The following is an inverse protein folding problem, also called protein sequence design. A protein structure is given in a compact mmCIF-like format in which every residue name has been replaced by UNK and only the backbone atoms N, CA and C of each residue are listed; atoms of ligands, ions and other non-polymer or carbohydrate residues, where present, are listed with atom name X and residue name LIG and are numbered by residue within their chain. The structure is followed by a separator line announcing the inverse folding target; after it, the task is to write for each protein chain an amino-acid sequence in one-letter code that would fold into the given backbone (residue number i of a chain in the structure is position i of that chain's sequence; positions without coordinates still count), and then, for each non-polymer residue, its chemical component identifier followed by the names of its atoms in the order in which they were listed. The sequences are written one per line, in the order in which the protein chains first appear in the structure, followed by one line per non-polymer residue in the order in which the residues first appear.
data_IF_932690949989
#
_entry.id   IF_932690949989
#
_cell.length_a   1.000
_cell.length_b   1.000
_cell.length_c   1.000
_cell.angle_alpha   90.00
_cell.angle_beta   90.00
_cell.angle_gamma   90.00
#
_symmetry.space_group_name_H-M   'P 1'
#
loop_
_entity.id
_entity.type
_entity.pdbx_description
1 polymer ?
#
# COMPACT_ATOMS: atom_id res chain seq x y z
N UNK A 1 -2.34 -5.18 -10.27
CA UNK A 1 -1.62 -4.88 -9.40
C UNK A 1 -1.46 -3.36 -9.34
N UNK A 2 -2.09 -2.69 -10.92
CA UNK A 2 -1.74 -1.82 -10.95
C UNK A 2 -3.12 -0.34 -10.65
N UNK A 3 -3.79 -0.95 -10.85
CA UNK A 3 -5.38 -0.51 -10.79
C UNK A 3 -5.37 -0.14 -8.93
N UNK A 4 -5.07 -0.99 -8.20
CA UNK A 4 -5.44 -0.68 -6.73
C UNK A 4 -3.86 0.04 -6.73
N UNK A 5 -2.70 0.54 -6.94
CA UNK A 5 -1.76 1.10 -6.24
C UNK A 5 -1.94 2.18 -6.79
N UNK A 6 -2.90 2.82 -7.93
CA UNK A 6 -3.66 3.74 -8.92
C UNK A 6 -4.49 4.48 -7.75
N UNK A 7 -5.30 3.93 -7.49
CA UNK A 7 -6.42 4.01 -6.61
C UNK A 7 -5.85 4.71 -5.30
N UNK A 8 -5.23 3.85 -4.72
CA UNK A 8 -4.11 4.12 -3.25
C UNK A 8 -3.24 5.74 -3.00
N UNK A 9 -2.83 5.43 -4.17
CA UNK A 9 -2.29 6.82 -4.78
C UNK A 9 -3.23 8.36 -5.24
N UNK A 10 -3.73 8.06 -5.58
CA UNK A 10 -5.02 9.45 -6.12
C UNK A 10 -5.79 9.60 -4.67
N UNK A 11 -6.07 8.35 -3.71
CA UNK A 11 -6.63 8.80 -3.04
C UNK A 11 -5.75 9.56 -1.58
N UNK A 12 -4.70 8.99 -1.53
CA UNK A 12 -3.74 10.04 -0.34
C UNK A 12 -3.43 11.33 -1.27
N UNK A 13 -2.60 11.65 -2.23
CA UNK A 13 -3.00 12.77 -3.19
C UNK A 13 -4.14 13.38 -2.46
N UNK A 14 -5.25 12.90 -3.07
CA UNK A 14 -6.40 13.85 -2.43
C UNK A 14 -6.97 14.02 -1.21
N UNK A 15 -6.14 13.69 -0.08
CA UNK A 15 -6.42 13.28 1.39
C UNK A 15 -5.18 12.96 1.45
N UNK A 16 -4.31 13.44 2.28
CA UNK A 16 -3.54 13.35 2.80
C UNK A 16 -3.46 12.99 3.73
N UNK A 17 -4.14 12.88 4.96
CA UNK A 17 -4.26 12.22 6.34
C UNK A 17 -4.58 10.73 5.94
N UNK A 18 -4.72 10.48 4.75
CA UNK A 18 -4.55 8.79 4.76
C UNK A 18 -3.36 8.37 4.76
N UNK A 19 -2.24 8.84 4.06
CA UNK A 19 -0.87 8.19 4.28
C UNK A 19 -0.33 8.90 5.35
N UNK A 20 -0.20 10.63 5.49
CA UNK A 20 0.48 11.06 6.99
C UNK A 20 -0.35 10.94 8.15
N UNK A 21 -1.48 10.57 8.34
CA UNK A 21 -2.60 10.16 9.44
C UNK A 21 -2.31 8.79 9.94
N UNK A 22 -2.98 8.21 10.82
CA UNK A 22 -3.16 7.41 11.90
C UNK A 22 -3.17 6.21 10.66
N UNK A 23 -3.52 5.61 9.60
CA UNK A 23 -3.82 4.50 9.19
C UNK A 23 -2.26 4.35 8.59
N UNK A 24 -2.12 5.23 7.71
CA UNK A 24 -0.83 5.17 7.10
C UNK A 24 0.94 4.62 7.92
N UNK A 25 0.15 5.64 8.63
CA UNK A 25 1.64 5.56 9.97
C UNK A 25 1.13 4.10 10.90
N UNK A 26 0.45 3.66 10.85
CA UNK A 26 -0.08 2.17 11.27
C UNK A 26 0.53 0.89 10.49
N UNK A 27 0.45 0.99 9.26
CA UNK A 27 0.69 0.27 8.10
C UNK A 27 1.96 0.14 7.93
N UNK A 28 2.88 1.35 7.71
CA UNK A 28 4.47 1.56 7.69
C UNK A 28 5.05 1.20 9.18
N UNK A 29 4.43 1.60 10.23
CA UNK A 29 4.80 0.39 11.67
C UNK A 29 4.91 -1.00 11.53
N UNK A 30 4.18 -1.59 10.69
CA UNK A 30 4.06 -2.72 10.78
C UNK A 30 5.17 -3.43 9.66
N UNK A 31 5.73 -2.93 8.86
CA UNK A 31 6.13 -3.46 8.28
C UNK A 31 5.51 -4.30 7.09
N UNK A 32 6.68 -4.79 5.78
CA UNK A 32 5.62 -5.72 5.02
C UNK A 32 5.14 -6.84 5.54
N UNK A 33 4.07 -6.92 4.91
CA UNK A 33 3.05 -7.49 5.11
C UNK A 33 3.66 -9.32 4.76
N UNK A 34 3.52 -10.39 5.83
CA UNK A 34 3.76 -11.45 6.06
C UNK A 34 3.71 -12.33 4.95
N UNK A 35 2.61 -12.31 3.78
CA UNK A 35 2.15 -13.16 2.45
C UNK A 35 2.59 -12.31 1.20
N UNK A 36 3.58 -11.32 1.25
CA UNK A 36 3.77 -10.66 0.00
C UNK A 36 5.74 -10.92 -0.26
N UNK A 37 5.86 -11.39 -1.08
CA UNK A 37 7.17 -11.88 -1.46
C UNK A 37 8.46 -10.29 -1.20
N UNK A 38 9.24 -10.38 -0.51
CA UNK A 38 10.12 -8.86 -0.80
C UNK A 38 11.29 -8.95 -1.00
N UNK A 39 11.88 -8.05 -2.00
CA UNK A 39 12.88 -8.24 -2.55
C UNK A 39 13.66 -7.20 -2.28
N UNK A 40 14.95 -6.68 -2.27
CA UNK A 40 15.72 -5.45 -2.66
C UNK A 40 16.23 -4.96 -3.84
N UNK A 41 15.63 -3.73 -4.60
CA UNK A 41 16.13 -3.54 -6.19
C UNK A 41 17.01 -2.34 -5.95
N UNK A 42 17.91 -2.31 -5.94
CA UNK A 42 18.69 -1.08 -5.80
C UNK A 42 18.43 -0.15 -4.43
N UNK A 43 18.23 1.20 -4.92
CA UNK A 43 17.51 1.93 -3.67
C UNK A 43 15.90 1.79 -3.13
N UNK A 44 15.56 0.66 -4.08
CA UNK A 44 13.90 0.72 -3.69
C UNK A 44 13.38 -1.04 -3.30
N UNK A 45 12.07 -1.34 -3.58
CA UNK A 45 12.13 -2.44 -2.93
C UNK A 45 11.00 -2.96 -3.82
N UNK A 46 11.10 -4.60 -4.37
CA UNK A 46 10.42 -5.11 -5.56
C UNK A 46 9.07 -5.87 -4.23
N UNK A 47 7.77 -6.03 -4.66
CA UNK A 47 7.17 -6.89 -3.91
C UNK A 47 6.04 -7.50 -4.39
N UNK A 48 6.20 -8.86 -4.29
CA UNK A 48 5.00 -9.29 -5.21
C UNK A 48 3.81 -10.47 -4.08
N UNK A 49 3.01 -10.27 -4.74
CA UNK A 49 2.17 -10.98 -4.20
C UNK A 49 1.38 -12.25 -5.99
N UNK A 50 2.00 -13.32 -5.74
CA UNK A 50 1.56 -14.19 -6.14
C UNK A 50 2.78 -13.86 -8.28
N UNK A 51 2.00 -13.52 -8.83
CA UNK A 51 2.82 -13.36 -10.46
C UNK A 51 2.84 -11.64 -10.61
N UNK A 52 1.70 -10.81 -9.07
CA UNK A 52 1.72 -9.55 -9.54
C UNK A 52 2.89 -9.28 -8.94
N UNK A 53 3.59 -7.76 -9.34
CA UNK A 53 4.98 -7.29 -8.61
C UNK A 53 4.64 -5.89 -8.87
N UNK A 54 5.44 -5.10 -8.06
CA UNK A 54 5.66 -3.83 -7.60
C UNK A 54 6.89 -3.47 -7.47
N UNK A 55 7.67 -2.29 -8.11
CA UNK A 55 8.78 -1.65 -7.14
C UNK A 55 8.47 -0.32 -7.14
N UNK A 56 8.86 -0.14 -5.63
CA UNK A 56 8.64 1.06 -4.57
C UNK A 56 9.75 1.54 -4.10
N UNK A 57 9.51 2.68 -3.22
CA UNK A 57 10.41 3.30 -2.18
C UNK A 57 9.83 2.64 -0.94
N UNK A 58 10.78 2.02 0.34
CA UNK A 58 10.31 0.94 1.25
C UNK A 58 8.82 1.81 1.72
N UNK A 59 8.53 3.19 2.24
CA UNK A 59 7.38 3.71 2.40
C UNK A 59 6.17 3.40 2.20
N UNK A 60 6.31 3.34 0.63
CA UNK A 60 5.42 3.02 -0.13
C UNK A 60 5.38 1.47 -0.67
N UNK A 61 6.35 0.64 -0.31
CA UNK A 61 6.23 -0.68 -0.88
C UNK A 61 5.77 -1.68 0.83
N UNK A 62 6.15 -0.88 1.83
CA UNK A 62 5.50 -1.29 2.83
C UNK A 62 3.97 -1.41 2.97
N UNK A 63 3.64 -0.19 2.80
CA UNK A 63 2.25 0.26 3.10
C UNK A 63 1.22 -0.24 2.05
N UNK A 64 1.93 -0.62 0.65
CA UNK A 64 0.99 -1.10 -0.11
C UNK A 64 1.28 -2.58 -0.14
N UNK A 65 2.14 -3.01 0.07
CA UNK A 65 2.29 -4.64 0.48
C UNK A 65 0.52 -4.97 1.63
N UNK A 66 0.25 -4.31 2.44
CA UNK A 66 -0.82 -4.34 3.42
C UNK A 66 -2.58 -4.17 1.91
N UNK A 67 -2.31 -4.19 1.01
CA UNK A 67 -2.93 -3.32 0.50
C UNK A 67 -3.41 -4.76 -1.10
N UNK A 68 -2.17 -5.19 -1.43
CA UNK A 68 -2.02 -6.24 -2.52
C UNK A 68 -3.19 -7.21 -2.70
N UNK A 69 -3.37 -7.86 -1.39
CA UNK A 69 -4.04 -8.76 -0.70
C UNK A 69 -6.05 -8.12 -1.17
N UNK A 70 -6.31 -6.88 -0.94
CA UNK A 70 -7.57 -6.38 -0.85
C UNK A 70 -8.40 -6.38 -2.57
N UNK A 71 -9.13 -6.70 -2.08
CA UNK A 71 -10.54 -6.41 -3.42
C UNK A 71 -10.54 -5.31 -3.69
N UNK A 72 -10.89 -4.21 -5.00
CA UNK A 72 -11.08 -2.99 -5.15
C UNK A 72 -11.99 -2.48 -3.90
N UNK A 73 -13.00 -3.41 -3.76
CA UNK A 73 -14.23 -2.76 -3.00
C UNK A 73 -13.43 -2.53 -1.65
N UNK A 74 -12.80 -3.66 -0.92
CA UNK A 74 -12.35 -3.69 0.18
C UNK A 74 -11.54 -2.47 0.41
N UNK A 75 -10.61 -2.12 -0.86
CA UNK A 75 -9.44 -1.29 -0.63
C UNK A 75 -10.34 0.69 -0.34
N UNK A 76 -11.55 0.36 -1.21
CA UNK A 76 -12.35 1.60 -1.18
C UNK A 76 -13.01 2.06 0.02
N UNK A 77 -13.36 0.55 1.18
CA UNK A 77 -13.89 0.40 1.95
C UNK A 77 -12.96 1.06 2.88
N UNK A 78 -11.80 0.84 2.93
CA UNK A 78 -9.82 1.04 4.13
C UNK A 78 -10.30 2.55 3.74
N UNK A 79 -10.54 3.03 2.31
CA UNK A 79 -10.53 4.15 2.09
C UNK A 79 -11.20 5.13 2.72
N UNK A 80 -12.71 5.21 2.66
CA UNK A 80 -13.95 5.73 3.42
C UNK A 80 -14.22 5.54 4.60
N UNK A 81 -13.29 5.05 5.38
CA UNK A 81 -13.74 4.43 6.55
C UNK A 81 -12.57 5.82 7.67
N UNK A 82 -11.49 6.21 7.36
CA UNK A 82 -10.87 7.79 7.39
C UNK A 82 -11.57 8.61 7.50
N UNK A 83 -13.27 8.74 6.83
CA UNK A 83 -13.96 9.97 6.70
C UNK A 83 -14.93 10.31 8.11
N UNK A 84 -13.89 10.59 9.45
CA UNK A 84 -15.00 10.61 10.53
C UNK A 84 -13.62 11.86 11.05
#
# INVERSE_FOLDING_TARGET
MTEKYLIWNWATAARSDLASGPLGAMLARQGFDHNVDVSKVDTEYKICLHEDCAILSVVDATIFSHLMAKSIEELEHIIAAVAR
#
